data_IF_037181632374
#
_entry.id   IF_037181632374
#
_cell.length_a   1.000
_cell.length_b   1.000
_cell.length_c   1.000
_cell.angle_alpha   90.00
_cell.angle_beta   90.00
_cell.angle_gamma   90.00
#
_symmetry.space_group_name_H-M   'P 1'
#
loop_
_entity.id
_entity.type
_entity.pdbx_description
1 polymer ?
#
# COMPACT_ATOMS: atom_id res chain seq x y z
N UNK A 1 -8.36 -29.38 -0.57
CA UNK A 1 -9.81 -30.39 -0.74
C UNK A 1 -10.31 -30.62 -2.46
N UNK A 2 -10.74 -28.62 -2.48
CA UNK A 2 -11.13 -28.98 -3.76
C UNK A 2 -10.95 -29.69 -5.11
N UNK A 3 -10.08 -29.68 -5.70
CA UNK A 3 -9.96 -30.53 -6.51
C UNK A 3 -9.87 -31.93 -6.06
N UNK A 4 -9.37 -33.09 -5.28
CA UNK A 4 -9.86 -34.09 -5.02
C UNK A 4 -10.83 -34.14 -4.57
N UNK A 5 -11.95 -33.14 -4.39
CA UNK A 5 -13.46 -33.17 -4.38
C UNK A 5 -14.12 -32.78 -5.56
N UNK A 6 -13.14 -32.66 -6.63
CA UNK A 6 -13.31 -32.01 -7.96
C UNK A 6 -14.65 -30.88 -8.45
N UNK A 7 -14.44 -30.25 -7.65
CA UNK A 7 -15.01 -28.71 -7.06
C UNK A 7 -14.39 -27.96 -8.21
N UNK A 8 -15.53 -27.01 -9.08
CA UNK A 8 -15.26 -26.37 -10.22
C UNK A 8 -15.04 -24.99 -9.87
N UNK A 9 -13.79 -24.41 -10.12
CA UNK A 9 -13.77 -23.31 -9.59
C UNK A 9 -13.57 -22.51 -11.38
N UNK A 10 -13.41 -20.65 -11.33
CA UNK A 10 -12.75 -19.76 -12.34
C UNK A 10 -11.28 -20.57 -12.92
N UNK A 11 -10.35 -20.65 -14.22
CA UNK A 11 -9.16 -21.04 -14.30
C UNK A 11 -8.56 -20.16 -14.41
N UNK A 12 -9.21 -18.49 -14.12
CA UNK A 12 -8.21 -17.64 -14.19
C UNK A 12 -6.86 -17.26 -13.12
N UNK A 13 -7.69 -17.77 -12.03
CA UNK A 13 -6.72 -17.58 -11.14
C UNK A 13 -5.22 -18.73 -10.79
N UNK A 14 -4.51 -18.06 -10.14
CA UNK A 14 -2.88 -18.64 -10.39
C UNK A 14 -2.50 -18.22 -8.82
N UNK A 15 -2.63 -19.45 -8.05
CA UNK A 15 -2.24 -19.77 -6.63
C UNK A 15 -0.41 -19.68 -6.57
N UNK A 16 0.14 -18.86 -5.59
CA UNK A 16 1.22 -19.13 -5.19
C UNK A 16 0.88 -19.41 -3.29
N UNK A 17 1.67 -20.77 -3.60
CA UNK A 17 1.67 -21.03 -2.21
C UNK A 17 2.50 -20.37 -1.16
N UNK A 18 2.05 -19.87 -0.08
CA UNK A 18 2.80 -19.50 1.40
C UNK A 18 3.01 -20.70 2.62
N UNK A 19 3.86 -20.54 3.38
CA UNK A 19 3.78 -20.99 4.72
C UNK A 19 2.38 -20.90 5.54
N UNK A 20 2.59 -19.41 5.81
CA UNK A 20 1.59 -17.92 6.12
C UNK A 20 1.40 -16.96 5.75
N UNK A 21 0.37 -16.20 5.74
CA UNK A 21 -0.52 -15.14 5.26
C UNK A 21 0.46 -14.19 5.86
N UNK A 22 0.73 -14.37 6.89
CA UNK A 22 2.16 -13.04 7.64
C UNK A 22 3.63 -12.96 6.62
N UNK A 23 3.13 -13.97 5.56
CA UNK A 23 4.74 -13.95 4.88
C UNK A 23 4.30 -13.13 3.95
N UNK A 24 2.86 -12.56 3.79
CA UNK A 24 2.82 -11.12 2.38
C UNK A 24 3.30 -10.11 2.81
N UNK A 25 3.92 -9.48 2.21
CA UNK A 25 4.77 -8.44 2.07
C UNK A 25 3.41 -7.15 1.53
N UNK A 26 3.04 -6.32 1.79
CA UNK A 26 2.24 -5.20 1.13
C UNK A 26 3.13 -4.34 -0.04
N UNK A 27 4.62 -4.40 0.01
CA UNK A 27 5.08 -3.67 -1.07
C UNK A 27 4.95 -5.34 -2.47
N UNK A 28 4.86 -6.09 -1.71
CA UNK A 28 4.83 -7.11 -3.11
C UNK A 28 3.49 -7.04 -3.37
N UNK A 29 2.70 -7.00 -2.83
CA UNK A 29 0.75 -6.58 -3.38
C UNK A 29 1.38 -5.47 -4.29
N UNK A 30 1.45 -3.99 -3.59
CA UNK A 30 1.37 -2.99 -4.83
C UNK A 30 2.19 -3.42 -5.93
N UNK A 31 3.69 -3.98 -6.08
CA UNK A 31 4.60 -4.31 -7.09
C UNK A 31 3.54 -5.74 -8.17
N UNK A 32 2.76 -6.50 -7.47
CA UNK A 32 2.09 -7.35 -8.47
C UNK A 32 1.00 -6.38 -9.00
N UNK A 33 0.34 -5.40 -8.69
CA UNK A 33 -0.84 -4.57 -9.20
C UNK A 33 -0.04 -3.60 -10.41
N UNK A 34 1.32 -3.06 -10.15
CA UNK A 34 2.29 -2.31 -10.91
C UNK A 34 2.68 -2.70 -12.70
N UNK A 35 2.24 -4.60 -12.20
CA UNK A 35 2.55 -5.52 -13.06
C UNK A 35 1.30 -5.73 -13.62
N UNK A 36 0.51 -5.40 -13.65
CA UNK A 36 -1.08 -5.29 -14.42
C UNK A 36 -1.94 -6.37 -14.12
N UNK A 37 -2.03 -6.94 -12.29
CA UNK A 37 -2.84 -7.66 -11.83
C UNK A 37 -4.09 -6.93 -11.69
N UNK A 38 -5.29 -7.97 -12.09
CA UNK A 38 -6.74 -6.94 -11.73
C UNK A 38 -6.88 -7.08 -11.01
N UNK A 39 -6.83 -8.29 -9.66
CA UNK A 39 -7.06 -8.81 -8.48
C UNK A 39 -6.36 -9.31 -7.87
N UNK A 40 -5.90 -9.19 -6.24
CA UNK A 40 -4.95 -10.21 -5.62
C UNK A 40 -5.89 -10.52 -4.11
N UNK A 41 -6.19 -11.81 -3.90
CA UNK A 41 -6.87 -12.39 -2.63
C UNK A 41 -5.57 -13.01 -1.86
N UNK A 42 -5.37 -12.43 -0.86
CA UNK A 42 -5.09 -13.53 0.33
C UNK A 42 -5.71 -14.56 1.38
N UNK A 43 -5.87 -15.77 1.07
CA UNK A 43 -6.64 -16.44 1.61
C UNK A 43 -5.67 -16.94 3.35
N UNK A 44 -6.51 -17.10 3.96
CA UNK A 44 -5.59 -17.76 5.27
C UNK A 44 -6.27 -18.05 6.22
N UNK A 45 -5.81 -19.14 7.70
CA UNK A 45 -6.44 -20.07 8.40
C UNK A 45 -8.11 -18.29 8.97
N UNK A 46 -8.96 -19.29 9.78
CA UNK A 46 -9.19 -18.81 10.40
C UNK A 46 -8.43 -18.15 11.75
N UNK A 47 -9.23 -16.37 12.52
CA UNK A 47 -8.23 -16.06 13.39
C UNK A 47 -8.56 -17.13 15.00
N UNK A 48 -7.52 -17.32 15.58
CA UNK A 48 -7.14 -17.88 16.78
C UNK A 48 -6.52 -19.28 16.02
N UNK A 49 -6.84 -20.03 14.91
CA UNK A 49 -6.90 -21.66 13.92
C UNK A 49 -4.85 -21.24 13.59
N UNK A 50 -4.25 -19.87 13.81
CA UNK A 50 -3.51 -19.72 13.07
C UNK A 50 -2.08 -20.59 13.46
N UNK A 51 -1.28 -21.27 12.42
CA UNK A 51 -0.21 -22.27 12.99
C UNK A 51 0.71 -21.28 13.30
N UNK A 52 0.76 -20.27 13.07
CA UNK A 52 2.16 -19.39 13.60
C UNK A 52 1.20 -18.50 14.40
N UNK A 53 0.61 -18.64 14.91
CA UNK A 53 -0.05 -17.57 16.49
C UNK A 53 -1.06 -16.81 16.22
N UNK A 54 -0.15 -15.48 15.39
CA UNK A 54 -0.51 -14.36 14.82
C UNK A 54 -0.42 -13.90 13.99
N UNK A 55 0.01 -14.66 13.09
CA UNK A 55 0.48 -14.50 11.33
C UNK A 55 -0.78 -13.86 10.47
N UNK A 56 -1.89 -14.40 10.50
CA UNK A 56 -3.03 -14.09 10.08
C UNK A 56 -3.50 -13.14 10.38
N UNK A 57 -3.33 -12.34 11.69
CA UNK A 57 -3.89 -11.08 12.44
C UNK A 57 -2.49 -10.11 11.59
N UNK A 58 -1.70 -10.13 11.36
CA UNK A 58 -0.53 -9.32 11.19
C UNK A 58 -0.67 -9.15 9.66
N UNK A 59 -1.38 -10.23 9.15
CA UNK A 59 -1.39 -10.45 7.83
C UNK A 59 -3.10 -9.15 7.25
N UNK A 60 -3.76 -9.58 7.80
CA UNK A 60 -5.09 -8.99 7.58
C UNK A 60 -4.56 -7.36 8.08
N UNK A 61 -4.11 -6.59 9.24
CA UNK A 61 -3.59 -5.22 9.30
C UNK A 61 -2.92 -4.94 8.45
N UNK A 62 -1.95 -5.50 7.60
CA UNK A 62 -1.28 -5.26 6.70
C UNK A 62 -2.28 -5.09 4.87
N UNK A 63 -2.91 -6.17 4.43
CA UNK A 63 -3.64 -6.15 3.91
C UNK A 63 -4.93 -4.78 4.06
N UNK A 64 -5.36 -4.72 5.21
CA UNK A 64 -6.52 -3.25 4.85
C UNK A 64 -5.72 -1.92 4.97
N UNK A 65 -4.53 -1.73 5.70
CA UNK A 65 -3.74 -0.34 5.38
C UNK A 65 -3.54 -0.51 3.84
N UNK A 66 -2.99 -1.78 3.20
CA UNK A 66 -2.58 -1.61 1.46
C UNK A 66 -4.09 -1.15 1.14
N UNK A 67 -5.43 -1.72 1.76
CA UNK A 67 -6.20 -0.96 0.89
C UNK A 67 -6.83 0.16 0.82
N UNK A 68 -6.50 0.29 1.82
CA UNK A 68 -6.54 2.16 2.37
C UNK A 68 -5.40 2.83 1.26
N UNK A 69 -4.55 2.68 1.16
CA UNK A 69 -3.49 3.45 0.30
C UNK A 69 -4.44 3.00 -1.73
N UNK A 70 -4.66 2.04 -1.50
CA UNK A 70 -5.19 1.76 -2.74
C UNK A 70 -6.29 2.82 -3.16
N UNK A 71 -7.27 3.02 -2.20
CA UNK A 71 -8.35 3.70 -2.14
C UNK A 71 -8.15 5.52 -2.10
N UNK A 72 -6.96 5.93 -1.69
CA UNK A 72 -6.34 6.78 -1.59
C UNK A 72 -5.79 7.44 -3.05
N UNK A 73 -5.46 6.14 -3.42
CA UNK A 73 -4.39 6.57 -5.02
C UNK A 73 -5.48 6.26 -5.99
N UNK A 74 -7.02 6.06 -5.79
CA UNK A 74 -7.70 6.45 -7.03
C UNK A 74 -8.08 4.64 -7.47
N UNK A 75 -7.36 3.65 -6.51
CA UNK A 75 -7.50 2.30 -6.59
C UNK A 75 -8.38 1.64 -6.18
N UNK A 76 -9.59 0.67 -6.97
CA UNK A 76 -10.73 -0.10 -6.15
C UNK A 76 -9.76 -0.56 -5.11
N UNK A 77 -10.17 -0.34 -3.73
CA UNK A 77 -10.13 -1.34 -2.81
C UNK A 77 -10.23 -2.31 -2.37
N UNK A 78 -11.65 -3.31 -3.37
CA UNK A 78 -12.19 -4.38 -3.40
C UNK A 78 -11.01 -5.31 -4.14
N UNK A 79 -10.19 -4.78 -5.07
CA UNK A 79 -9.56 -5.52 -6.10
C UNK A 79 -8.10 -6.43 -5.12
N UNK A 80 -8.30 -5.69 -3.81
CA UNK A 80 -7.11 -6.66 -2.39
C UNK A 80 -7.99 -6.96 -1.77
N UNK A 81 -8.34 -8.36 -1.29
CA UNK A 81 -8.85 -8.91 -0.71
C UNK A 81 -8.56 -10.09 0.32
N UNK A 82 -9.10 -9.98 1.23
CA UNK A 82 -8.40 -10.92 2.64
C UNK A 82 -9.43 -11.91 2.93
N UNK A 83 -9.36 -13.20 2.86
CA UNK A 83 -10.23 -14.14 3.34
C UNK A 83 -9.59 -15.10 4.21
N UNK A 84 -10.87 -15.88 4.60
CA UNK A 84 -10.27 -16.98 5.58
C UNK A 84 -11.40 -18.21 5.14
N UNK A 85 -10.06 -19.65 5.17
CA UNK A 85 -10.69 -20.80 4.72
C UNK A 85 -9.77 -21.74 5.38
N UNK A 86 -10.55 -22.82 5.92
CA UNK A 86 -9.63 -23.92 6.74
C UNK A 86 -9.53 -24.97 5.56
N UNK A 87 -8.53 -25.97 6.12
CA UNK A 87 -8.00 -26.91 5.04
C UNK A 87 -9.26 -27.50 4.78
N UNK A 88 -10.19 -28.10 5.44
CA UNK A 88 -11.42 -28.88 5.13
C UNK A 88 -12.46 -28.49 4.46
N UNK A 89 -12.71 -27.28 4.10
CA UNK A 89 -13.49 -26.00 3.67
C UNK A 89 -13.60 -26.11 2.13
N UNK A 90 -13.47 -26.95 1.30
CA UNK A 90 -13.89 -27.06 -0.03
C UNK A 90 -14.33 -26.46 -1.10
N UNK A 91 -15.66 -26.37 -0.47
CA UNK A 91 -16.97 -25.74 -0.64
C UNK A 91 -16.70 -24.28 -0.81
N UNK A 92 -16.28 -23.50 0.64
CA UNK A 92 -16.36 -22.41 0.92
C UNK A 92 -14.65 -22.04 0.17
N UNK A 93 -14.27 -22.49 -0.51
CA UNK A 93 -12.68 -22.22 -1.03
C UNK A 93 -13.18 -21.61 -2.68
N UNK A 94 -14.07 -22.78 -2.71
CA UNK A 94 -14.53 -22.81 -4.51
C UNK A 94 -15.67 -21.73 -4.44
N UNK A 95 -16.14 -21.00 -3.47
CA UNK A 95 -16.98 -20.28 -3.34
C UNK A 95 -16.35 -18.35 -3.32
N UNK A 96 -15.92 -18.53 -2.47
CA UNK A 96 -14.68 -17.10 -2.30
C UNK A 96 -13.88 -16.87 -3.09
N UNK A 97 -13.46 -18.16 -3.82
CA UNK A 97 -12.79 -17.65 -4.92
C UNK A 97 -13.61 -16.86 -6.48
N UNK A 98 -14.56 -17.87 -6.66
CA UNK A 98 -15.75 -17.43 -7.40
C UNK A 98 -16.04 -16.15 -7.52
N UNK A 99 -16.83 -15.60 -6.32
CA UNK A 99 -17.41 -14.63 -5.64
C UNK A 99 -16.25 -13.47 -6.42
N UNK A 100 -15.26 -13.79 -5.52
CA UNK A 100 -13.80 -12.87 -6.00
C UNK A 100 -13.69 -12.39 -7.30
N UNK A 101 -13.45 -13.54 -8.52
CA UNK A 101 -13.31 -13.32 -9.61
C UNK A 101 -14.04 -12.71 -10.54
N UNK A 102 -16.01 -13.09 -9.92
CA UNK A 102 -16.66 -11.96 -10.39
C UNK A 102 -17.03 -10.85 -9.81
N UNK A 103 -16.65 -10.75 -9.25
CA UNK A 103 -16.52 -9.19 -8.50
C UNK A 103 -15.43 -8.15 -9.13
N UNK A 104 -14.05 -8.74 -9.65
CA UNK A 104 -12.77 -8.59 -10.08
C UNK A 104 -13.36 -7.70 -11.66
N UNK A 105 -13.86 -8.99 -12.54
CA UNK A 105 -14.86 -9.10 -14.02
C UNK A 105 -15.71 -7.71 -13.23
N UNK A 106 -16.72 -7.46 -12.65
CA UNK A 106 -17.66 -6.46 -12.40
C UNK A 106 -16.68 -5.10 -12.36
N UNK A 107 -15.53 -4.90 -11.74
CA UNK A 107 -14.51 -3.77 -11.51
C UNK A 107 -13.92 -3.53 -13.09
N UNK A 108 -13.77 -4.56 -13.76
CA UNK A 108 -13.14 -4.88 -14.86
C UNK A 108 -11.67 -4.48 -14.98
N UNK A 109 -10.97 -4.00 -16.28
CA UNK A 109 -9.52 -4.41 -15.90
C UNK A 109 -8.70 -3.10 -15.25
N UNK A 110 -7.68 -2.90 -14.96
CA UNK A 110 -6.80 -2.39 -14.21
C UNK A 110 -6.79 -0.90 -14.47
N UNK A 111 -6.90 -0.13 -14.05
CA UNK A 111 -6.79 1.10 -14.56
C UNK A 111 -8.09 1.31 -15.90
N UNK A 112 -9.44 0.49 -15.86
CA UNK A 112 -10.67 1.24 -16.35
C UNK A 112 -11.59 2.08 -15.67
N UNK A 113 -12.69 1.24 -15.70
CA UNK A 113 -14.19 2.52 -15.36
C UNK A 113 -14.31 2.13 -13.60
N UNK A 114 -13.42 0.77 -13.21
CA UNK A 114 -13.83 0.59 -11.73
C UNK A 114 -13.05 1.38 -11.16
N UNK A 115 -11.86 1.88 -11.60
CA UNK A 115 -10.97 3.26 -10.67
C UNK A 115 -10.98 4.22 -11.03
N UNK A 116 -11.22 4.82 -9.90
CA UNK A 116 -11.12 6.13 -9.91
C UNK A 116 -10.04 7.08 -10.78
N UNK A 117 -8.25 6.53 -10.80
CA UNK A 117 -7.38 6.88 -10.95
C UNK A 117 -7.40 5.44 -12.68
N UNK A 118 -7.17 6.33 -13.89
CA UNK A 118 -7.25 5.15 -14.97
C UNK A 118 -5.98 5.21 -15.66
N UNK A 119 -5.68 4.28 -16.65
CA UNK A 119 -4.36 3.88 -17.17
C UNK A 119 -3.83 5.14 -18.29
N UNK A 120 -2.49 5.73 -17.87
CA UNK A 120 -1.39 5.11 -17.69
C UNK A 120 -1.37 5.82 -15.70
N UNK A 121 -2.16 6.64 -15.69
CA UNK A 121 -1.33 7.00 -14.51
C UNK A 121 -1.68 6.66 -13.26
N UNK A 122 -2.45 5.56 -13.13
CA UNK A 122 -2.23 4.58 -11.96
C UNK A 122 -1.33 3.88 -12.22
N UNK A 123 -0.41 3.23 -12.83
CA UNK A 123 0.88 2.62 -12.70
C UNK A 123 1.77 4.10 -12.21
N UNK A 124 1.56 5.14 -12.47
CA UNK A 124 2.79 6.25 -11.87
C UNK A 124 2.68 5.80 -10.12
N UNK A 125 1.26 6.36 -9.54
CA UNK A 125 0.58 6.14 -8.85
C UNK A 125 0.88 5.12 -7.85
N UNK A 126 1.09 3.25 -8.31
CA UNK A 126 1.18 2.32 -7.90
C UNK A 126 2.77 2.02 -7.33
N UNK A 127 3.62 2.92 -8.49
CA UNK A 127 4.77 2.54 -8.37
C UNK A 127 5.08 3.53 -6.98
N UNK A 128 4.47 4.70 -6.51
CA UNK A 128 4.33 5.88 -5.43
C UNK A 128 4.40 4.92 -4.18
N UNK A 129 2.92 3.80 -4.21
CA UNK A 129 2.34 2.94 -3.64
C UNK A 129 3.66 1.91 -2.84
N UNK A 130 4.18 1.22 -4.00
CA UNK A 130 5.52 0.53 -3.60
C UNK A 130 6.58 1.03 -2.89
N UNK A 131 7.27 2.08 -3.21
CA UNK A 131 7.83 2.65 -2.28
C UNK A 131 7.27 2.92 -0.73
N UNK A 132 5.99 3.84 -0.33
CA UNK A 132 5.60 3.82 0.36
C UNK A 132 5.30 2.65 1.70
N UNK A 133 5.08 1.77 0.80
CA UNK A 133 4.51 0.40 1.64
C UNK A 133 6.25 -0.52 1.67
N UNK A 134 7.04 -0.14 0.90
CA UNK A 134 8.90 -0.31 1.53
C UNK A 134 9.42 0.42 2.42
N UNK A 135 8.46 1.06 2.32
CA UNK A 135 8.93 2.65 3.74
C UNK A 135 9.15 1.99 4.62
N UNK A 136 9.91 3.04 5.94
CA UNK A 136 10.28 2.19 7.49
C UNK A 136 9.14 2.69 7.85
N UNK A 137 8.80 3.82 7.83
CA UNK A 137 7.40 4.51 8.85
C UNK A 137 6.23 3.43 8.68
N UNK A 138 5.37 3.46 7.44
CA UNK A 138 4.81 2.27 7.33
C UNK A 138 5.15 0.79 7.57
N UNK A 139 5.95 0.22 7.75
CA UNK A 139 6.37 -0.87 8.32
C UNK A 139 5.99 -0.87 9.96
N UNK A 140 6.77 0.56 10.12
CA UNK A 140 7.00 0.32 11.95
C UNK A 140 5.28 0.03 12.29
N UNK A 141 4.56 1.41 11.58
CA UNK A 141 3.06 1.40 12.04
C UNK A 141 2.61 0.32 12.06
N UNK A 142 2.12 -0.12 11.16
CA UNK A 142 1.58 -1.84 10.91
C UNK A 142 1.81 -2.83 12.16
N UNK A 143 3.57 -2.63 12.65
CA UNK A 143 3.96 -3.72 13.39
C UNK A 143 3.57 -3.11 14.74
N UNK A 144 3.48 -2.32 14.69
CA UNK A 144 2.94 -1.33 16.55
C UNK A 144 1.02 -1.12 16.21
N UNK A 145 0.28 -1.58 15.32
CA UNK A 145 -1.13 -1.59 15.45
C UNK A 145 -1.66 -2.64 16.29
N UNK A 146 -1.14 -3.96 17.02
CA UNK A 146 -1.27 -4.66 17.60
C UNK A 146 -1.70 -4.27 19.10
N UNK A 147 -0.02 -3.50 19.69
CA UNK A 147 0.78 -2.44 20.81
C UNK A 147 -0.27 -1.71 21.14
N UNK A 148 -0.44 -0.20 20.25
CA UNK A 148 -1.55 0.29 20.56
C UNK A 148 -2.43 0.09 20.20
N UNK A 149 -3.31 -0.28 20.00
CA UNK A 149 -5.08 -1.20 20.57
C UNK A 149 -4.78 -2.48 21.56
N UNK A 150 -3.80 -2.30 22.24
CA UNK A 150 -4.09 -3.18 23.55
C UNK A 150 -3.19 -2.72 24.27
N UNK A 151 -1.96 -3.18 24.04
CA UNK A 151 -1.12 -2.31 25.52
C UNK A 151 -0.92 -1.36 25.48
N UNK A 152 -0.92 -0.59 24.39
CA UNK A 152 -0.96 0.90 24.55
C UNK A 152 0.32 1.17 23.63
N UNK A 153 1.09 2.74 24.24
CA UNK A 153 2.31 3.32 24.14
C UNK A 153 3.34 2.91 25.26
N UNK A 154 4.40 3.66 25.26
CA UNK A 154 5.27 3.67 25.93
C UNK A 154 5.39 4.44 27.44
N UNK A 155 3.38 5.32 27.10
CA UNK A 155 3.26 6.50 28.40
C UNK A 155 1.75 5.85 28.55
N UNK A 156 1.22 4.07 28.02
CA UNK A 156 0.28 3.70 28.80
C UNK A 156 -0.92 3.70 27.93
N UNK A 157 -0.72 5.00 26.51
CA UNK A 157 -2.28 4.79 26.10
C UNK A 157 -2.50 4.19 25.31
N UNK A 158 -3.52 3.83 24.91
CA UNK A 158 -4.17 2.93 24.33
C UNK A 158 -5.62 3.55 23.28
N UNK A 159 -4.49 3.27 22.06
CA UNK A 159 -5.72 3.73 21.05
C UNK A 159 -7.00 3.39 20.23
N UNK A 160 -7.81 3.85 20.80
CA UNK A 160 -8.98 3.29 19.80
C UNK A 160 -8.87 3.01 18.36
N UNK A 161 -9.58 2.01 18.03
CA UNK A 161 -9.23 1.99 16.02
C UNK A 161 -9.31 3.05 14.96
N UNK A 162 -10.69 3.67 15.84
CA UNK A 162 -10.78 4.95 15.06
C UNK A 162 -9.04 6.24 15.11
N UNK A 163 -9.08 6.27 16.33
CA UNK A 163 -7.59 7.33 16.51
C UNK A 163 -6.51 6.59 15.50
N UNK A 164 -6.47 5.82 15.91
CA UNK A 164 -5.35 4.57 15.18
C UNK A 164 -5.45 4.66 13.52
N UNK A 165 -6.74 4.64 12.86
CA UNK A 165 -7.13 4.54 11.75
C UNK A 165 -6.52 6.20 11.14
N UNK A 166 -6.90 7.22 12.17
CA UNK A 166 -6.75 8.72 11.40
C UNK A 166 -5.53 8.79 11.20
N UNK A 167 -4.83 8.54 12.27
CA UNK A 167 -3.07 8.61 12.24
C UNK A 167 -2.89 8.41 11.33
N UNK A 168 -3.17 6.67 10.90
CA UNK A 168 -2.48 6.20 9.39
C UNK A 168 -2.90 6.72 7.76
N UNK A 169 -4.06 7.47 8.12
CA UNK A 169 -4.67 7.89 6.72
C UNK A 169 -3.65 9.61 6.87
N UNK A 170 -3.53 10.34 7.94
CA UNK A 170 -2.36 11.45 7.83
C UNK A 170 -1.14 10.77 6.98
N UNK A 171 -0.80 9.54 7.77
CA UNK A 171 0.85 9.03 7.35
C UNK A 171 0.90 8.80 5.89
N UNK A 172 -0.24 8.15 5.28
CA UNK A 172 -0.39 7.75 3.82
C UNK A 172 -0.31 8.88 3.43
N UNK A 173 -0.52 10.27 3.41
CA UNK A 173 -1.10 11.47 2.80
C UNK A 173 0.10 11.81 2.46
N UNK A 174 0.80 12.00 3.77
CA UNK A 174 2.41 12.66 4.08
C UNK A 174 3.20 11.82 3.38
N UNK A 175 3.20 10.68 2.76
CA UNK A 175 4.42 9.65 2.97
C UNK A 175 4.05 9.75 0.91
N UNK A 176 2.54 9.18 0.76
CA UNK A 176 2.76 9.80 -0.87
C UNK A 176 3.18 11.01 -1.36
N UNK A 177 2.73 11.74 -0.95
CA UNK A 177 3.13 13.42 -1.21
C UNK A 177 5.03 13.34 -1.28
N UNK A 178 5.19 12.98 -0.01
CA UNK A 178 6.77 12.77 -0.29
C UNK A 178 7.59 11.82 -1.91
N UNK A 179 6.93 10.77 -1.80
CA UNK A 179 7.19 9.78 -2.95
C UNK A 179 6.79 10.24 -4.79
N UNK A 180 5.59 11.41 -4.45
CA UNK A 180 5.37 12.28 -5.59
C UNK A 180 6.20 13.18 -5.81
N UNK A 181 6.99 13.86 -4.72
CA UNK A 181 7.81 14.86 -4.76
C UNK A 181 9.69 14.37 -5.25
N UNK A 182 9.51 13.30 -4.61
CA UNK A 182 11.03 12.53 -5.12
C UNK A 182 11.09 12.09 -6.21
N UNK A 183 9.80 11.16 -7.01
CA UNK A 183 9.49 11.26 -8.43
C UNK A 183 9.50 12.06 -9.19
N UNK A 184 9.24 13.59 -9.10
CA UNK A 184 9.20 15.05 -9.83
C UNK A 184 11.24 15.31 -9.84
N UNK A 185 11.70 14.95 -8.77
CA UNK A 185 12.75 15.39 -8.67
C UNK A 185 13.86 14.29 -9.04
N UNK A 186 13.22 13.38 -9.19
CA UNK A 186 14.28 12.33 -10.50
C UNK A 186 14.28 12.72 -11.79
N UNK A 187 12.94 13.64 -12.00
CA UNK A 187 12.74 13.63 -13.56
C UNK A 187 13.65 15.02 -13.93
N UNK A 188 13.35 16.00 -12.97
CA UNK A 188 14.59 17.25 -13.14
C UNK A 188 14.39 17.77 -11.96
N UNK A 189 15.90 19.00 -11.58
CA UNK A 189 16.12 19.86 -10.56
C UNK A 189 14.31 20.90 -10.57
N UNK A 190 13.69 20.77 -9.42
CA UNK A 190 12.27 21.93 -9.39
C UNK A 190 12.60 22.95 -8.20
N UNK A 191 12.19 24.05 -7.57
CA UNK A 191 11.92 24.63 -7.07
C UNK A 191 10.80 23.94 -5.99
N UNK A 192 10.30 24.66 -5.28
CA UNK A 192 9.31 24.03 -3.99
C UNK A 192 8.20 25.10 -4.24
N UNK A 193 8.12 26.07 -5.05
CA UNK A 193 6.89 26.95 -6.06
C UNK A 193 6.84 26.31 -6.69
N UNK A 194 7.63 25.55 -7.95
CA UNK A 194 7.09 24.31 -9.00
C UNK A 194 6.38 23.46 -8.90
N UNK A 195 6.93 22.64 -7.38
CA UNK A 195 6.89 21.01 -7.08
C UNK A 195 5.42 21.46 -6.10
N UNK A 196 5.19 22.48 -5.43
CA UNK A 196 3.73 22.92 -4.89
C UNK A 196 2.66 23.19 -6.04
N UNK A 197 2.67 23.55 -7.18
CA UNK A 197 1.90 23.80 -8.39
C UNK A 197 2.01 22.51 -8.88
N UNK A 198 2.94 21.61 -9.30
CA UNK A 198 2.41 20.57 -10.04
C UNK A 198 1.80 19.61 -9.45
N UNK A 199 2.30 19.13 -8.15
CA UNK A 199 1.34 18.55 -7.25
C UNK A 199 0.42 18.90 -6.51
N UNK A 200 -0.02 20.27 -6.62
CA UNK A 200 -1.30 20.73 -5.88
C UNK A 200 -0.89 20.84 -4.52
N UNK A 201 0.01 20.84 -4.05
CA UNK A 201 0.15 20.70 -2.70
C UNK A 201 0.96 22.31 -2.16
N UNK A 202 0.24 22.72 -0.81
CA UNK A 202 0.60 24.15 -0.41
C UNK A 202 1.89 24.17 -0.18
N UNK A 203 2.68 25.29 -0.33
CA UNK A 203 4.29 25.54 -0.31
C UNK A 203 4.64 25.12 0.89
N UNK A 204 4.18 25.65 1.50
CA UNK A 204 4.68 25.46 3.00
C UNK A 204 4.85 23.97 3.53
N UNK A 205 4.07 23.15 2.47
CA UNK A 205 4.22 21.35 3.41
C UNK A 205 5.07 21.14 2.49
N UNK A 206 5.14 21.08 0.88
CA UNK A 206 6.42 20.45 -0.11
C UNK A 206 7.79 21.46 0.60
N UNK A 207 7.96 22.81 1.20
CA UNK A 207 8.96 23.15 1.95
C UNK A 207 9.18 22.61 3.52
N UNK A 208 8.31 22.19 4.40
CA UNK A 208 8.55 20.95 5.47
C UNK A 208 8.79 19.61 4.62
N UNK A 209 8.37 19.21 3.74
CA UNK A 209 9.03 17.80 3.01
C UNK A 209 10.69 18.24 2.52
N UNK A 210 10.87 18.98 1.53
CA UNK A 210 12.30 19.18 0.89
C UNK A 210 13.33 19.21 1.95
N UNK A 211 12.90 20.50 3.23
CA UNK A 211 14.07 20.55 4.10
C UNK A 211 14.06 19.44 5.01
N UNK A 212 13.23 18.49 5.55
CA UNK A 212 13.19 17.11 5.96
C UNK A 212 13.96 15.75 4.94
N UNK A 213 14.06 15.83 3.95
CA UNK A 213 14.91 15.20 2.68
C UNK A 213 16.15 15.59 2.73
N UNK A 214 16.30 16.78 2.34
CA UNK A 214 17.83 17.77 2.80
C UNK A 214 18.35 17.00 4.19
N UNK A 215 17.64 17.56 5.14
CA UNK A 215 18.59 16.80 6.33
C UNK A 215 18.86 15.11 6.58
N UNK A 216 17.65 14.81 5.57
CA UNK A 216 18.40 13.42 5.48
C UNK A 216 19.45 13.08 4.74
N UNK A 217 19.83 13.71 4.01
CA UNK A 217 20.91 14.06 2.82
C UNK A 217 20.10 12.99 1.56
N UNK A 218 19.03 12.75 1.46
CA UNK A 218 18.22 12.73 0.34
C UNK A 218 18.18 13.32 -1.10
N UNK A 219 17.94 14.80 -0.92
CA UNK A 219 17.70 15.90 -1.59
C UNK A 219 18.92 16.71 -1.33
N UNK A 220 19.56 17.45 -2.37
CA UNK A 220 20.42 18.45 -2.21
C UNK A 220 20.22 19.51 -3.41
N UNK A 221 20.31 20.97 -2.68
CA UNK A 221 20.66 22.06 -3.53
C UNK A 221 20.81 22.09 -4.98
N UNK A 222 20.74 22.04 -5.98
CA UNK A 222 21.30 21.93 -7.18
C UNK A 222 22.11 23.59 -7.65
N UNK A 223 21.28 24.44 -7.58
CA UNK A 223 21.49 25.83 -7.53
C UNK A 223 20.08 26.82 -7.55
N UNK A 224 20.85 27.99 -7.35
CA UNK A 224 19.93 28.84 -7.00
C UNK A 224 19.36 30.35 -8.17
N UNK A 225 18.09 30.01 -8.41
CA UNK A 225 17.86 31.19 -9.56
C UNK A 225 17.48 32.23 -9.28
N UNK A 226 18.16 33.41 -9.02
CA UNK A 226 17.77 34.00 -7.80
C UNK A 226 17.64 34.25 -6.88
N UNK A 227 16.37 34.65 -6.33
CA UNK A 227 16.30 34.17 -4.95
C UNK A 227 15.27 32.82 -4.99
N UNK A 228 15.45 32.29 -5.51
CA UNK A 228 14.39 30.94 -5.67
C UNK A 228 15.55 29.93 -5.50
N UNK A 229 15.43 29.18 -4.54
CA UNK A 229 16.40 27.59 -4.50
C UNK A 229 15.76 26.41 -5.80
N UNK A 230 16.63 25.91 -6.26
CA UNK A 230 16.34 24.68 -7.37
C UNK A 230 16.85 23.19 -6.27
N UNK A 231 15.83 22.30 -6.02
CA UNK A 231 16.59 21.28 -5.44
C UNK A 231 16.61 20.09 -6.55
N UNK A 232 17.86 18.82 -6.33
CA UNK A 232 17.80 17.95 -6.61
C UNK A 232 17.60 16.69 -5.95
N UNK A 233 17.83 15.06 -6.21
CA UNK A 233 17.99 14.19 -5.56
C UNK A 233 19.86 14.15 -5.56
N UNK A 234 19.81 13.92 -4.08
CA UNK A 234 21.13 13.54 -3.38
C UNK A 234 21.78 12.78 -4.67
N UNK A 235 22.98 13.03 -5.38
CA UNK A 235 24.04 11.85 -5.83
C UNK A 235 24.30 10.88 -4.77
N UNK A 236 23.81 9.75 -4.75
CA UNK A 236 24.37 9.04 -3.31
C UNK A 236 25.94 8.57 -4.05
N UNK A 237 26.84 9.12 -3.31
CA UNK A 237 27.94 8.63 -3.61
C UNK A 237 28.26 6.79 -3.12
N UNK A 238 28.75 6.37 -4.64
CA UNK A 238 28.71 4.78 -4.19
C UNK A 238 30.23 4.22 -3.25
#
# INVERSE_FOLDING_TARGET
>A
MAGVSRLQYTPEIKIVRLMCTGRVDPALVAKAFKKGIDGLMVVGCYFGDCHYITGNHQAKAKMDMTRKLFKFIGLNEDRLAFRQCSSGEASVFVELVSEFDQKILDIGPLGGDGDTVKAPEIFKKLEAAEAVLAGEKIRWIIGKRTPFLETGNMYGEVFTEHEFNRAIDMIIVEEMEVQEILARLKETARSVKDLANDLTIPPARVFRYISALKRKGMVALDTVAGQTPIFQIARQEV
#
